data_IF_331426088111
#
_entry.id   IF_331426088111
#
_cell.length_a   1.000
_cell.length_b   1.000
_cell.length_c   1.000
_cell.angle_alpha   90.00
_cell.angle_beta   90.00
_cell.angle_gamma   90.00
#
_symmetry.space_group_name_H-M   'P 1'
#
loop_
_entity.id
_entity.type
_entity.pdbx_description
1 polymer ?
#
# COMPACT_ATOMS: atom_id res chain seq x y z
N UNK A 1 -15.96 16.89 -4.77
CA UNK A 1 -14.58 16.72 -4.97
C UNK A 1 -14.14 16.34 -3.71
N UNK A 2 -13.90 15.02 -3.09
CA UNK A 2 -13.69 14.60 -1.51
C UNK A 2 -11.67 13.65 -2.11
N UNK A 3 -11.13 14.22 -1.83
CA UNK A 3 -9.73 14.02 -1.83
C UNK A 3 -9.33 13.14 -0.65
N UNK A 4 -9.01 12.01 -0.48
CA UNK A 4 -8.15 11.07 0.85
C UNK A 4 -7.75 12.80 1.53
N UNK A 5 -8.43 12.93 2.93
CA UNK A 5 -7.38 14.06 3.42
C UNK A 5 -6.12 13.64 4.04
N UNK A 6 -5.66 14.65 3.77
CA UNK A 6 -3.85 14.68 4.08
C UNK A 6 -4.15 14.55 5.62
N UNK A 7 -5.05 14.33 6.32
CA UNK A 7 -5.43 14.15 7.88
C UNK A 7 -5.75 12.49 8.50
N UNK A 8 -5.96 11.46 7.54
CA UNK A 8 -6.78 10.40 8.04
C UNK A 8 -5.92 9.47 9.03
N UNK A 9 -5.05 10.01 9.37
CA UNK A 9 -3.77 8.93 10.26
C UNK A 9 -3.03 7.96 9.81
N UNK A 10 -2.74 7.16 10.77
CA UNK A 10 -1.83 5.94 9.97
C UNK A 10 -2.10 5.10 9.42
N UNK A 11 -2.14 4.96 7.96
CA UNK A 11 -2.28 3.97 7.68
C UNK A 11 -1.43 2.20 7.31
N UNK A 12 -2.21 1.28 7.99
CA UNK A 12 -1.29 0.15 7.89
C UNK A 12 -1.63 -1.00 7.11
N UNK A 13 -0.41 -1.11 6.92
CA UNK A 13 -0.74 -2.55 5.53
C UNK A 13 -0.37 -3.91 6.14
N UNK A 14 -1.34 -4.83 5.81
CA UNK A 14 -1.27 -6.20 6.29
C UNK A 14 -0.33 -6.96 5.22
N UNK A 15 0.53 -7.65 5.29
CA UNK A 15 0.97 -8.10 4.12
C UNK A 15 2.57 -7.00 3.23
N UNK A 16 2.44 -6.01 3.96
CA UNK A 16 3.02 -4.73 3.09
C UNK A 16 3.94 -5.18 2.19
N UNK A 17 4.91 -6.43 2.21
CA UNK A 17 5.97 -6.20 1.38
C UNK A 17 5.34 -7.39 0.24
N UNK A 18 4.24 -7.77 -0.30
CA UNK A 18 3.68 -8.11 -1.37
C UNK A 18 4.13 -7.27 -2.44
N UNK A 19 4.02 -7.87 -3.58
CA UNK A 19 4.19 -7.38 -5.18
C UNK A 19 3.59 -6.08 -5.17
N UNK A 20 1.87 -6.34 -4.72
CA UNK A 20 1.59 -5.52 -4.80
C UNK A 20 0.78 -4.11 -3.73
N UNK A 21 1.97 -4.41 -2.81
CA UNK A 21 1.13 -3.57 -1.70
C UNK A 21 2.05 -3.06 -1.27
N UNK A 22 3.48 -3.39 -1.47
CA UNK A 22 4.85 -2.40 -1.21
C UNK A 22 4.94 -1.16 -1.84
N UNK A 23 4.73 -1.13 -2.82
CA UNK A 23 4.37 -0.18 -3.99
C UNK A 23 3.58 0.92 -4.13
N UNK A 24 2.20 0.73 -3.19
CA UNK A 24 0.91 1.66 -2.80
C UNK A 24 1.90 2.16 -1.39
N UNK A 25 2.22 0.95 -0.43
CA UNK A 25 2.60 1.70 0.50
C UNK A 25 3.57 3.13 0.79
N UNK A 26 4.67 3.16 -0.57
CA UNK A 26 5.76 3.58 -0.52
C UNK A 26 5.26 4.82 -1.24
N UNK A 27 4.40 4.55 -2.41
CA UNK A 27 3.91 5.69 -2.57
C UNK A 27 3.13 6.96 -2.15
N UNK A 28 2.42 6.63 -1.25
CA UNK A 28 1.55 6.81 -0.06
C UNK A 28 2.48 7.82 0.96
N UNK A 29 3.71 6.74 1.41
CA UNK A 29 4.33 7.47 2.07
C UNK A 29 5.52 8.84 1.08
N UNK A 30 6.08 8.70 0.20
CA UNK A 30 6.31 9.74 -0.47
C UNK A 30 5.26 10.90 -0.89
N UNK A 31 3.96 10.79 -0.81
CA UNK A 31 3.20 11.75 -0.56
C UNK A 31 2.87 12.40 0.74
N UNK A 32 3.67 11.57 1.49
CA UNK A 32 3.38 12.64 2.87
C UNK A 32 2.66 11.69 3.92
N UNK A 33 1.63 10.54 3.66
CA UNK A 33 1.02 10.28 4.97
C UNK A 33 1.97 9.32 5.49
N UNK A 34 1.24 8.97 6.92
CA UNK A 34 2.13 8.09 7.50
C UNK A 34 1.75 6.52 7.79
N UNK A 35 2.25 5.66 7.28
CA UNK A 35 2.40 4.50 6.73
C UNK A 35 2.95 3.22 7.67
N UNK A 36 2.72 2.22 8.18
CA UNK A 36 3.37 1.30 8.64
C UNK A 36 2.37 0.01 8.01
N UNK A 37 3.06 -1.20 8.44
CA UNK A 37 3.09 -2.46 8.05
C UNK A 37 3.30 -3.96 9.12
N UNK A 38 2.66 -4.68 8.41
CA UNK A 38 3.34 -6.09 8.49
C UNK A 38 3.36 -6.82 7.67
N UNK A 39 4.12 -7.74 7.70
CA UNK A 39 4.58 -9.15 7.08
C UNK A 39 4.52 -10.54 8.14
N UNK A 40 4.58 -11.47 6.53
CA UNK A 40 4.86 -12.84 7.68
C UNK A 40 6.47 -12.79 7.75
N UNK A 41 6.91 -12.37 6.75
CA UNK A 41 8.29 -12.65 6.80
C UNK A 41 9.53 -11.13 6.38
N UNK A 42 10.45 -11.19 6.54
CA UNK A 42 11.92 -10.32 6.25
C UNK A 42 11.90 -10.51 4.45
N UNK A 43 12.08 -9.80 3.77
CA UNK A 43 11.82 -9.86 2.50
C UNK A 43 12.74 -8.19 1.46
N UNK A 44 13.17 -8.55 0.71
CA UNK A 44 13.83 -7.31 -0.13
C UNK A 44 13.02 -6.12 -0.31
N UNK A 45 11.50 -6.02 -0.74
CA UNK A 45 10.51 -5.20 -0.14
C UNK A 45 10.27 -4.89 1.14
N UNK A 46 10.40 -5.79 1.90
CA UNK A 46 10.83 -5.46 3.59
C UNK A 46 11.40 -4.24 3.71
N UNK A 47 12.45 -4.90 3.41
CA UNK A 47 14.09 -3.83 3.70
C UNK A 47 14.07 -3.07 3.39
N UNK A 48 13.41 -2.84 1.76
CA UNK A 48 13.35 -1.30 0.71
C UNK A 48 12.28 -0.60 2.14
N UNK A 49 11.13 -0.74 1.99
CA UNK A 49 10.41 0.37 2.59
C UNK A 49 10.65 0.72 3.91
N UNK A 50 11.50 -0.31 4.99
CA UNK A 50 12.36 0.14 6.28
C UNK A 50 13.70 0.80 5.57
N UNK A 51 13.96 1.40 4.84
CA UNK A 51 15.31 1.91 4.44
C UNK A 51 14.92 3.35 4.14
N UNK A 52 13.95 3.37 3.12
CA UNK A 52 12.84 4.18 3.17
C UNK A 52 11.88 4.99 4.32
N UNK A 53 12.24 4.13 5.58
CA UNK A 53 11.61 5.03 7.14
C UNK A 53 10.39 4.57 7.57
N UNK A 54 9.69 3.42 6.73
CA UNK A 54 8.35 2.71 7.02
C UNK A 54 8.23 1.88 8.27
N UNK A 55 7.54 1.41 8.81
CA UNK A 55 7.75 0.90 10.11
C UNK A 55 6.89 -0.48 9.42
N UNK A 56 8.05 -1.38 9.41
CA UNK A 56 7.32 -3.01 9.26
C UNK A 56 7.88 -3.81 10.45
N UNK A 57 6.63 -4.63 10.96
CA UNK A 57 7.09 -5.66 11.98
C UNK A 57 7.08 -7.25 10.89
N UNK A 58 7.74 -7.77 11.86
CA UNK A 58 7.08 -9.24 11.02
C UNK A 58 6.69 -10.07 12.53
N UNK A 59 5.53 -10.55 11.44
CA UNK A 59 4.49 -11.14 12.44
C UNK A 59 3.24 -10.67 12.52
N UNK A 60 2.28 -11.09 12.03
CA UNK A 60 0.64 -10.64 12.31
C UNK A 60 0.51 -10.77 13.81
N UNK A 61 0.12 -9.47 14.46
CA UNK A 61 -0.34 -9.50 16.01
C UNK A 61 -1.00 -8.65 16.15
N UNK A 62 -2.44 -7.92 16.58
CA UNK A 62 -2.80 -6.97 17.01
C UNK A 62 -2.39 -5.89 17.32
N UNK A 63 -1.49 -6.39 18.42
CA UNK A 63 -0.81 -5.02 18.93
C UNK A 63 0.32 -4.14 18.13
N UNK A 64 0.12 -4.05 16.49
CA UNK A 64 0.96 -4.39 15.80
C UNK A 64 0.21 -2.90 15.06
N UNK A 65 -1.26 -3.05 14.91
CA UNK A 65 -2.10 -1.39 15.12
C UNK A 65 -1.47 -0.85 15.43
N UNK A 66 -1.50 -0.30 16.66
CA UNK A 66 -1.08 0.87 17.29
C UNK A 66 -1.65 1.93 17.27
N UNK A 67 -1.24 3.04 16.51
CA UNK A 67 -2.91 3.97 16.75
C UNK A 67 -3.09 4.16 15.02
N UNK A 68 -2.92 3.25 14.51
CA UNK A 68 -3.58 2.79 13.01
C UNK A 68 -5.06 3.90 12.95
N UNK A 69 -5.46 4.45 11.36
CA UNK A 69 -6.67 5.10 11.90
C UNK A 69 -7.37 4.27 10.14
N UNK A 70 -6.60 3.81 9.73
CA UNK A 70 -7.02 2.64 8.38
C UNK A 70 -6.00 1.63 8.28
N UNK A 71 -6.42 0.26 7.83
CA UNK A 71 -5.85 -0.76 7.46
C UNK A 71 -5.72 -1.21 6.44
N UNK A 72 -5.32 -1.56 5.40
CA UNK A 72 -5.31 -2.14 4.27
C UNK A 72 -4.56 -3.02 3.57
N UNK A 73 -5.63 -4.08 2.72
CA UNK A 73 -5.16 -5.51 2.65
C UNK A 73 -5.34 -6.15 1.43
N UNK A 74 -4.15 -6.69 1.20
CA UNK A 74 -4.68 -7.73 -0.12
C UNK A 74 -5.77 -8.85 -0.04
N UNK A 75 -5.87 -9.74 -1.46
CA UNK A 75 -6.81 -10.32 -1.08
C UNK A 75 -6.14 -12.28 -0.97
N UNK A 76 -5.22 -11.85 -0.67
CA UNK A 76 -4.18 -13.01 0.18
C UNK A 76 -4.38 -12.83 1.93
N UNK A 77 -4.80 -11.72 2.08
CA UNK A 77 -4.79 -11.73 3.85
C UNK A 77 -6.23 -12.09 4.25
N UNK A 78 -6.15 -13.25 4.97
CA UNK A 78 -7.26 -14.35 5.84
C UNK A 78 -8.09 -13.05 6.44
N UNK A 79 -9.19 -13.56 6.73
CA UNK A 79 -10.11 -12.63 7.53
C UNK A 79 -9.93 -13.04 8.93
N UNK A 80 -9.42 -14.21 9.86
CA UNK A 80 -8.30 -14.40 10.94
C UNK A 80 -7.18 -14.13 11.33
N UNK A 81 -7.04 -13.31 10.27
CA UNK A 81 -5.32 -12.17 10.74
C UNK A 81 -6.33 -11.36 11.84
N UNK A 82 -5.09 -11.45 12.85
CA UNK A 82 -5.17 -10.61 14.20
C UNK A 82 -5.47 -9.10 14.30
N UNK A 83 -5.17 -8.98 13.19
CA UNK A 83 -4.88 -7.47 12.64
C UNK A 83 -5.97 -6.81 12.07
N UNK A 84 -6.46 -7.74 11.32
CA UNK A 84 -7.69 -7.68 10.77
C UNK A 84 -9.03 -7.75 11.24
N UNK A 85 -8.87 -8.64 12.21
CA UNK A 85 -10.28 -9.02 13.63
C UNK A 85 -10.12 -7.43 14.96
N UNK A 86 -8.76 -7.54 15.28
CA UNK A 86 -8.53 -5.87 15.95
C UNK A 86 -9.13 -4.75 15.16
N UNK A 87 -8.50 -4.84 13.79
CA UNK A 87 -9.37 -3.45 13.21
C UNK A 87 -10.83 -3.21 13.35
N UNK A 88 -11.20 -4.71 12.75
CA UNK A 88 -12.91 -4.87 13.34
C UNK A 88 -13.58 -4.70 14.34
N UNK A 89 -12.95 -4.90 15.24
CA UNK A 89 -13.32 -4.75 16.86
C UNK A 89 -13.24 -3.14 17.70
N UNK A 90 -12.20 -2.53 17.17
CA UNK A 90 -11.79 -0.65 17.20
C UNK A 90 -12.67 -0.50 15.99
N UNK A 91 -13.47 -1.10 15.03
CA UNK A 91 -14.32 -0.16 14.26
C UNK A 91 -13.12 1.04 13.29
N UNK A 92 -12.24 0.30 13.07
CA UNK A 92 -11.14 1.14 12.39
C UNK A 92 -11.13 0.31 11.10
N UNK A 93 -11.45 1.12 9.68
CA UNK A 93 -11.98 0.79 8.51
C UNK A 93 -10.87 -0.27 7.72
N UNK A 94 -11.45 -1.17 7.19
CA UNK A 94 -10.57 -2.16 6.78
C UNK A 94 -11.17 -2.17 5.18
N UNK A 95 -9.70 -1.51 4.18
CA UNK A 95 -9.87 -1.04 2.84
C UNK A 95 -8.75 -2.15 1.90
N UNK A 96 -9.06 -2.79 0.47
CA UNK A 96 -8.69 -3.17 0.03
C UNK A 96 -7.88 -2.76 -0.95
N UNK A 97 -6.45 -3.46 -0.90
CA UNK A 97 -5.64 -2.95 -2.29
C UNK A 97 -6.15 -2.30 -3.76
N UNK A 98 -7.30 -3.17 -3.82
CA UNK A 98 -7.24 -2.46 -5.43
C UNK A 98 -8.50 -0.96 -4.81
N UNK A 99 -9.03 -0.66 -3.93
CA UNK A 99 -9.70 0.04 -3.30
C UNK A 99 -8.57 1.56 -3.32
N UNK A 100 -7.65 1.30 -2.46
CA UNK A 100 -6.26 2.30 -2.46
C UNK A 100 -5.60 2.44 -3.22
N UNK A 101 -5.49 1.93 -4.26
CA UNK A 101 -4.61 2.26 -5.38
C UNK A 101 -5.96 2.88 -6.48
N UNK A 102 -6.75 2.61 -6.73
CA UNK A 102 -7.86 3.26 -7.50
C UNK A 102 -7.92 5.29 -7.04
N UNK A 103 -7.95 5.30 -5.04
CA UNK A 103 -7.77 6.23 -4.44
C UNK A 103 -6.62 7.21 -5.10
N UNK A 104 -5.46 6.22 -4.99
CA UNK A 104 -3.88 7.12 -5.73
C UNK A 104 -4.23 7.42 -6.83
N UNK A 105 -4.93 6.75 -7.88
CA UNK A 105 -4.85 7.26 -9.23
C UNK A 105 -5.62 8.33 -9.13
N UNK A 106 -6.50 9.40 -8.49
CA UNK A 106 -7.02 10.12 -8.28
C UNK A 106 -6.04 11.49 -8.79
N UNK A 107 -4.74 10.96 -7.86
CA UNK A 107 -4.00 12.73 -7.31
C UNK A 107 -3.39 12.60 -8.62
N UNK A 108 -2.51 12.11 -9.69
CA UNK A 108 -1.95 12.21 -10.35
C UNK A 108 -2.75 11.87 -12.25
N UNK A 109 -2.03 12.84 -13.19
CA UNK A 109 -1.90 11.71 -14.81
C UNK A 109 -2.35 10.58 -14.54
N UNK A 110 -3.07 9.60 -14.67
CA UNK A 110 -2.40 8.04 -15.19
C UNK A 110 -2.82 7.55 -16.18
N UNK A 111 -1.83 6.65 -15.94
CA UNK A 111 -1.99 5.54 -17.78
C UNK A 111 -2.09 4.00 -16.91
N UNK A 112 -3.68 3.63 -17.33
CA UNK A 112 -3.95 2.54 -17.09
C UNK A 112 -3.60 1.13 -17.85
N UNK A 113 -2.82 0.23 -18.09
CA UNK A 113 -2.45 -0.82 -18.33
C UNK A 113 -3.14 -2.01 -18.22
N UNK A 114 -3.95 -2.17 -19.24
CA UNK A 114 -5.46 -3.60 -19.26
C UNK A 114 -4.72 -4.57 -20.25
N UNK A 115 -5.36 -6.01 -20.30
CA UNK A 115 -5.11 -6.95 -20.85
C UNK A 115 -5.04 -8.16 -20.02
N UNK A 116 -4.91 -9.31 -20.71
CA UNK A 116 -4.73 -10.37 -20.32
C UNK A 116 -3.02 -11.14 -20.70
N UNK A 117 -2.24 -10.26 -21.10
CA UNK A 117 -0.87 -10.33 -21.28
C UNK A 117 -0.20 -8.93 -21.59
N UNK A 118 0.85 -8.74 -21.45
CA UNK A 118 1.82 -8.04 -21.73
C UNK A 118 1.80 -6.53 -21.14
N UNK A 119 0.98 -7.10 -20.07
CA UNK A 119 0.96 -5.66 -19.08
C UNK A 119 2.26 -5.26 -18.22
N UNK A 120 2.84 -5.60 -17.33
CA UNK A 120 4.29 -5.15 -16.96
C UNK A 120 4.80 -4.49 -17.83
N UNK A 121 5.39 -5.27 -19.15
CA UNK A 121 6.28 -5.28 -20.24
C UNK A 121 5.81 -3.81 -20.86
N UNK A 122 4.52 -3.77 -21.11
CA UNK A 122 3.96 -2.13 -21.45
C UNK A 122 3.78 -1.12 -20.52
N UNK A 123 3.59 -1.64 -19.56
CA UNK A 123 3.67 -0.39 -18.09
C UNK A 123 5.25 -0.10 -17.88
N UNK A 124 6.40 -0.72 -18.21
CA UNK A 124 7.62 -0.50 -17.95
C UNK A 124 8.20 0.23 -19.21
N UNK A 125 7.75 0.00 -20.56
CA UNK A 125 8.07 0.60 -21.66
C UNK A 125 7.75 2.37 -21.52
N UNK A 126 5.87 2.45 -21.18
CA UNK A 126 5.56 3.66 -20.75
C UNK A 126 6.65 4.41 -19.85
N UNK A 127 6.85 3.76 -18.63
CA UNK A 127 7.62 4.26 -17.67
C UNK A 127 8.74 4.99 -18.08
N UNK A 128 9.12 4.03 -19.26
CA UNK A 128 10.87 4.47 -19.69
C UNK A 128 11.18 5.76 -20.62
N UNK A 129 9.96 5.56 -21.82
CA UNK A 129 9.60 6.62 -22.27
C UNK A 129 8.64 8.13 -21.59
N UNK A 130 8.02 7.97 -20.59
CA UNK A 130 8.17 9.40 -20.29
C UNK A 130 9.54 9.90 -18.88
N UNK A 131 10.21 8.70 -18.45
CA UNK A 131 11.10 9.64 -17.96
C UNK A 131 12.28 9.92 -18.96
N UNK A 132 12.16 9.36 -19.58
CA UNK A 132 13.45 9.74 -20.96
C UNK A 132 12.45 11.29 -21.64
N UNK A 133 11.56 11.59 -21.79
CA UNK A 133 10.75 12.49 -22.07
C UNK A 133 10.96 13.42 -20.90
N UNK A 134 11.61 13.60 -20.01
CA UNK A 134 11.18 14.24 -18.83
C UNK A 134 9.76 14.77 -18.58
N UNK A 135 9.00 13.77 -18.39
CA UNK A 135 7.98 13.72 -17.79
C UNK A 135 7.32 13.84 -16.42
N UNK A 136 8.64 12.91 -15.91
CA UNK A 136 8.49 13.32 -14.63
C UNK A 136 8.36 14.12 -13.15
#
# INVERSE_FOLDING_TARGET
>A
MRALPLSIGNIHFVGIGGIGMSGIAEVLHNLGYSVQGSDIAESANVRRLREAGIKVAIGHDAANLAQARVVVTSSAVKRDNPEVEAARARFIPVVRRAEMLAELMRFKSCVAVGGTHGKTTTTSLVASLLDAGKFD
#
